data_IF_161974249974
#
_entry.id   IF_161974249974
#
_cell.length_a   1.000
_cell.length_b   1.000
_cell.length_c   1.000
_cell.angle_alpha   90.00
_cell.angle_beta   90.00
_cell.angle_gamma   90.00
#
_symmetry.space_group_name_H-M   'P 1'
#
loop_
_entity.id
_entity.type
_entity.pdbx_description
1 polymer ?
#
# COMPACT_ATOMS: atom_id res chain seq x y z
N UNK A 1 4.08 -16.67 -9.43
CA UNK A 1 5.50 -15.94 -9.64
C UNK A 1 5.22 -14.53 -10.73
N UNK A 2 5.82 -13.65 -10.27
CA UNK A 2 5.82 -12.29 -11.20
C UNK A 2 6.76 -12.44 -11.96
N UNK A 3 6.87 -12.05 -13.00
CA UNK A 3 7.33 -12.13 -14.71
C UNK A 3 8.56 -11.35 -14.14
N UNK A 4 9.85 -11.36 -14.09
CA UNK A 4 11.00 -11.02 -13.75
C UNK A 4 11.39 -9.90 -14.53
N UNK A 5 11.00 -10.23 -15.91
CA UNK A 5 10.95 -9.21 -17.29
C UNK A 5 10.63 -7.83 -17.11
N UNK A 6 9.77 -7.52 -15.93
CA UNK A 6 9.21 -6.25 -15.75
C UNK A 6 9.99 -5.56 -15.24
N UNK A 7 11.12 -6.24 -14.65
CA UNK A 7 12.31 -5.32 -13.81
C UNK A 7 13.84 -4.94 -15.03
N UNK A 8 13.69 -5.78 -16.12
CA UNK A 8 14.90 -5.86 -17.18
C UNK A 8 14.80 -4.14 -17.80
N UNK A 9 13.66 -3.39 -17.95
CA UNK A 9 14.31 -1.99 -18.51
C UNK A 9 14.64 -1.27 -17.40
N UNK A 10 14.77 -1.41 -16.40
CA UNK A 10 15.80 -0.94 -15.02
C UNK A 10 16.85 -1.40 -14.41
N UNK A 11 17.31 -2.23 -15.22
CA UNK A 11 18.43 -3.32 -15.09
C UNK A 11 19.83 -2.47 -15.87
N UNK A 12 20.73 -2.86 -15.09
CA UNK A 12 22.17 -2.02 -16.56
C UNK A 12 22.34 -3.74 -16.89
N UNK A 13 23.09 -3.74 -17.86
CA UNK A 13 23.58 -5.17 -18.34
C UNK A 13 24.09 -5.93 -18.08
N UNK A 14 24.82 -5.56 -17.08
CA UNK A 14 26.08 -6.72 -16.05
C UNK A 14 24.73 -7.06 -14.62
N UNK A 15 23.91 -6.39 -14.43
CA UNK A 15 22.95 -6.54 -13.55
C UNK A 15 21.95 -7.21 -13.28
N UNK A 16 21.90 -8.45 -12.11
CA UNK A 16 21.16 -9.53 -11.72
C UNK A 16 20.14 -9.54 -10.76
N UNK A 17 19.33 -10.43 -10.84
CA UNK A 17 18.06 -10.29 -9.91
C UNK A 17 18.72 -11.36 -9.02
N UNK A 18 18.80 -11.23 -7.43
CA UNK A 18 18.68 -11.86 -6.57
C UNK A 18 17.52 -12.30 -5.43
N UNK A 19 15.96 -11.52 -5.78
CA UNK A 19 15.30 -11.92 -5.66
C UNK A 19 14.33 -10.87 -5.78
N UNK A 20 13.05 -11.65 -6.25
CA UNK A 20 11.55 -10.59 -6.16
C UNK A 20 10.53 -11.37 -6.15
N UNK A 21 9.75 -10.39 -5.72
CA UNK A 21 7.91 -10.41 -4.80
C UNK A 21 7.24 -9.22 -4.82
N UNK A 22 5.81 -9.93 -4.98
CA UNK A 22 4.89 -9.02 -4.66
C UNK A 22 3.75 -9.04 -2.97
N UNK A 23 3.20 -8.12 -2.73
CA UNK A 23 2.74 -7.93 -1.75
C UNK A 23 1.61 -9.13 -1.25
N UNK A 24 1.83 -10.22 -1.09
CA UNK A 24 1.03 -11.29 -0.87
C UNK A 24 -0.83 -11.03 -0.55
N UNK A 25 -0.44 -10.32 0.29
CA UNK A 25 -1.29 -9.91 1.61
C UNK A 25 -1.77 -8.35 1.53
N UNK A 26 -2.40 -7.96 1.55
CA UNK A 26 -3.09 -6.62 2.45
C UNK A 26 -3.44 -6.53 3.55
N UNK A 27 -2.78 -5.85 4.39
CA UNK A 27 -4.03 -5.51 5.60
C UNK A 27 -4.98 -4.69 5.12
N UNK A 28 -6.10 -5.03 5.25
CA UNK A 28 -7.12 -4.25 5.83
C UNK A 28 -6.78 -3.67 7.18
N UNK A 29 -7.24 -2.91 7.69
CA UNK A 29 -7.15 -2.09 9.55
C UNK A 29 -5.85 -2.09 9.52
N UNK A 30 -5.45 -0.52 8.63
CA UNK A 30 -4.51 0.47 9.13
C UNK A 30 -5.36 1.23 9.91
N UNK A 31 -4.41 2.03 10.89
CA UNK A 31 -4.75 2.63 12.13
C UNK A 31 -5.77 3.58 11.67
N UNK A 32 -6.08 4.39 10.29
CA UNK A 32 -6.56 5.27 9.92
C UNK A 32 -8.54 4.30 9.45
N UNK A 33 -8.28 2.93 9.60
CA UNK A 33 -9.45 2.27 8.90
C UNK A 33 -10.40 2.49 10.48
N UNK A 34 -9.81 2.01 11.59
CA UNK A 34 -10.52 1.82 12.80
C UNK A 34 -11.60 2.77 12.79
N UNK A 35 -11.34 4.11 12.36
CA UNK A 35 -12.21 5.74 12.29
C UNK A 35 -12.89 5.51 11.73
N UNK A 36 -12.68 5.36 10.36
CA UNK A 36 -13.49 5.06 8.60
C UNK A 36 -14.15 4.52 8.67
N UNK A 37 -14.46 3.33 9.02
CA UNK A 37 -14.89 1.70 8.77
C UNK A 37 -16.27 1.98 9.44
N UNK A 38 -16.40 2.20 11.05
CA UNK A 38 -17.47 2.70 11.91
C UNK A 38 -18.38 4.25 11.25
N UNK A 39 -17.41 5.08 10.50
CA UNK A 39 -17.98 6.11 10.06
C UNK A 39 -18.48 5.76 9.19
N UNK A 40 -17.87 5.11 7.95
CA UNK A 40 -18.75 4.85 6.79
C UNK A 40 -20.16 4.29 7.10
N UNK A 41 -19.91 3.02 7.83
CA UNK A 41 -21.42 2.37 8.04
C UNK A 41 -22.45 3.69 9.02
N UNK A 42 -21.77 4.20 10.08
CA UNK A 42 -23.21 5.48 10.33
C UNK A 42 -23.41 6.15 9.55
N UNK A 43 -22.51 6.77 8.37
CA UNK A 43 -22.66 7.52 6.94
C UNK A 43 -24.12 6.98 6.27
N UNK A 44 -23.46 5.60 5.93
CA UNK A 44 -24.64 5.03 5.08
C UNK A 44 -25.76 4.33 5.91
N UNK A 45 -25.58 3.70 6.91
CA UNK A 45 -27.37 4.12 7.26
C UNK A 45 -28.03 5.27 7.82
N UNK A 46 -27.37 6.65 8.20
CA UNK A 46 -28.15 7.78 7.86
C UNK A 46 -28.77 8.35 6.58
N UNK A 47 -28.11 7.82 5.50
CA UNK A 47 -28.32 8.03 4.06
C UNK A 47 -29.71 7.53 3.61
N UNK A 48 -29.26 6.07 3.97
CA UNK A 48 -30.45 5.37 4.02
C UNK A 48 -31.63 5.91 4.26
N UNK A 49 -31.78 5.97 6.08
CA UNK A 49 -32.82 6.28 7.16
C UNK A 49 -33.47 7.62 6.24
N UNK A 50 -32.50 8.24 5.57
CA UNK A 50 -33.11 9.54 4.90
C UNK A 50 -33.77 9.69 3.36
N UNK A 51 -33.13 9.00 3.31
CA UNK A 51 -33.82 8.30 1.97
C UNK A 51 -35.13 7.79 1.57
N UNK A 52 -35.25 6.94 3.09
CA UNK A 52 -37.16 6.45 3.93
C UNK A 52 -37.51 7.26 3.99
N UNK A 53 -36.91 8.72 4.82
CA UNK A 53 -37.67 9.06 5.44
C UNK A 53 -38.63 10.25 3.58
N UNK A 54 -37.60 10.28 3.13
CA UNK A 54 -38.14 11.32 2.08
C UNK A 54 -39.08 10.93 1.18
N UNK A 55 -39.12 8.93 1.15
CA UNK A 55 -40.37 8.63 -0.01
C UNK A 55 -41.21 8.43 1.23
N UNK A 56 -41.05 8.05 2.27
CA UNK A 56 -42.45 7.64 3.04
C UNK A 56 -42.87 8.95 3.60
N UNK A 57 -42.66 10.37 3.45
CA UNK A 57 -42.94 11.34 4.20
C UNK A 57 -42.91 12.50 3.23
N UNK A 58 -42.13 12.93 1.87
CA UNK A 58 -42.21 13.39 1.50
C UNK A 58 -42.80 13.79 -0.25
N UNK A 59 -43.62 14.62 -0.42
CA UNK A 59 -43.92 14.53 -2.01
C UNK A 59 -42.84 15.27 -2.94
N UNK A 60 -41.64 15.96 -2.32
CA UNK A 60 -41.05 16.47 -2.66
C UNK A 60 -39.70 15.76 -3.49
N UNK A 61 -39.71 15.83 -4.92
CA UNK A 61 -39.03 14.91 -5.70
C UNK A 61 -37.30 15.31 -5.72
N UNK A 62 -37.10 16.81 -5.07
CA UNK A 62 -35.57 17.26 -4.82
C UNK A 62 -35.46 16.50 -3.24
N UNK A 63 -36.32 16.19 -2.74
CA UNK A 63 -35.93 15.67 -1.25
C UNK A 63 -35.48 13.77 -1.82
N UNK A 64 -36.06 13.46 -2.50
CA UNK A 64 -35.52 12.15 -2.76
C UNK A 64 -34.20 12.10 -3.92
N UNK A 65 -34.12 13.21 -4.43
CA UNK A 65 -32.74 12.95 -5.52
C UNK A 65 -31.71 14.03 -4.49
N UNK A 66 -32.09 14.87 -3.74
CA UNK A 66 -30.70 15.18 -2.79
C UNK A 66 -30.37 13.88 -1.84
N UNK A 67 -30.84 12.85 -1.16
CA UNK A 67 -30.09 11.85 -0.93
C UNK A 67 -29.49 10.95 -1.36
N UNK A 68 -29.90 10.83 -3.08
CA UNK A 68 -28.90 9.64 -3.85
C UNK A 68 -27.64 9.96 -3.58
N UNK A 69 -27.21 11.11 -4.02
CA UNK A 69 -25.30 11.45 -3.88
C UNK A 69 -25.01 11.46 -2.61
N UNK A 70 -25.92 10.98 -1.09
CA UNK A 70 -25.18 11.03 -0.01
C UNK A 70 -24.98 9.09 0.32
N UNK A 71 -25.87 8.44 -0.16
CA UNK A 71 -26.06 6.94 -0.38
C UNK A 71 -24.81 6.42 -1.00
N UNK A 72 -24.66 6.96 -2.32
CA UNK A 72 -23.34 7.40 -3.29
C UNK A 72 -21.91 7.28 -2.68
N UNK A 73 -21.66 8.68 -1.72
CA UNK A 73 -21.00 8.82 -1.09
C UNK A 73 -20.62 7.90 -0.03
N UNK A 74 -21.62 7.30 0.80
CA UNK A 74 -21.26 6.00 1.62
C UNK A 74 -21.28 4.82 1.42
N UNK A 75 -21.31 4.70 0.21
CA UNK A 75 -21.33 3.29 -0.59
C UNK A 75 -19.99 3.64 -0.97
N UNK A 76 -19.33 4.78 -1.73
CA UNK A 76 -18.01 4.67 -2.23
C UNK A 76 -16.74 4.73 -1.09
N UNK A 77 -17.33 5.68 0.65
CA UNK A 77 -16.61 5.35 1.19
C UNK A 77 -16.44 3.85 1.14
N UNK A 78 -16.92 2.94 1.76
CA UNK A 78 -17.07 1.60 2.10
C UNK A 78 -16.27 0.78 0.94
N UNK A 79 -16.58 1.02 -0.53
CA UNK A 79 -16.14 0.20 -1.54
C UNK A 79 -14.94 0.67 -1.93
N UNK A 80 -14.47 1.61 -1.90
CA UNK A 80 -13.66 2.69 -2.52
C UNK A 80 -12.24 1.94 -1.69
N UNK A 81 -11.88 1.63 -0.56
CA UNK A 81 -10.93 0.91 0.35
C UNK A 81 -10.48 -0.37 -0.49
N UNK A 82 -11.76 -1.21 -0.93
CA UNK A 82 -11.15 -2.21 -1.41
C UNK A 82 -10.73 -2.17 -3.08
N UNK A 83 -11.29 -1.30 -3.56
CA UNK A 83 -10.43 -0.93 -4.93
C UNK A 83 -9.48 -0.48 -4.89
N UNK A 84 -8.88 0.56 -4.07
CA UNK A 84 -7.58 0.72 -3.57
C UNK A 84 -6.42 0.03 -3.19
N UNK A 85 -7.09 -1.25 -2.30
CA UNK A 85 -6.13 -2.57 -2.25
C UNK A 85 -6.10 -3.55 -3.52
N UNK A 86 -7.40 -3.48 -3.64
CA UNK A 86 -6.79 -4.38 -4.72
C UNK A 86 -5.64 -3.69 -5.75
N UNK A 87 -6.18 -2.35 -6.10
CA UNK A 87 -5.13 -1.49 -7.00
C UNK A 87 -3.71 -1.77 -6.49
N UNK A 88 -3.24 -1.90 -5.09
CA UNK A 88 -1.94 -2.02 -4.62
C UNK A 88 -1.28 -3.39 -5.15
N UNK A 89 -2.26 -4.31 -4.22
CA UNK A 89 -1.66 -5.52 -4.45
C UNK A 89 -1.64 -6.33 -5.85
N UNK A 90 -2.00 -5.38 -7.14
CA UNK A 90 -1.61 -5.62 -8.58
C UNK A 90 -0.62 -4.29 -9.36
N UNK A 91 -0.41 -3.58 -8.52
CA UNK A 91 0.82 -2.63 -8.89
C UNK A 91 2.08 -2.05 -8.03
N UNK A 92 2.05 -3.41 -7.38
CA UNK A 92 3.33 -3.12 -6.22
C UNK A 92 4.36 -4.31 -6.30
N UNK A 93 5.29 -3.70 -6.92
CA UNK A 93 6.22 -5.04 -7.09
C UNK A 93 7.77 -4.82 -6.81
N UNK A 94 8.67 -5.82 -5.97
CA UNK A 94 9.44 -5.72 -5.17
C UNK A 94 10.30 -6.29 -6.37
N UNK A 95 11.85 -5.52 -6.41
CA UNK A 95 12.84 -6.72 -6.83
C UNK A 95 14.34 -6.36 -6.11
N UNK A 96 15.06 -6.95 -5.58
CA UNK A 96 16.19 -6.64 -5.42
C UNK A 96 17.61 -7.40 -6.49
N UNK A 97 18.76 -6.55 -6.74
CA UNK A 97 19.44 -7.13 -6.96
C UNK A 97 20.82 -7.50 -6.66
N UNK A 98 21.67 -7.30 -7.19
CA UNK A 98 22.96 -6.73 -7.15
C UNK A 98 23.59 -5.36 -6.76
N UNK A 99 23.15 -4.54 -6.95
CA UNK A 99 23.31 -3.48 -7.22
C UNK A 99 22.50 -1.84 -6.60
N UNK A 100 21.28 -2.73 -6.27
CA UNK A 100 19.88 -2.08 -5.93
C UNK A 100 19.11 -2.88 -5.27
N UNK A 101 18.03 -1.55 -4.62
CA UNK A 101 16.57 -2.46 -4.17
C UNK A 101 15.67 -1.23 -5.60
N UNK A 102 15.04 -2.15 -6.27
CA UNK A 102 14.23 -1.94 -6.93
C UNK A 102 12.62 -1.98 -6.09
N UNK A 103 11.79 -0.75 -6.13
CA UNK A 103 10.23 -0.56 -5.93
C UNK A 103 9.45 0.24 -6.75
N UNK A 104 8.73 -0.48 -7.21
CA UNK A 104 7.43 -0.42 -8.13
C UNK A 104 5.99 -0.44 -7.64
N UNK A 105 6.01 0.90 -7.20
CA UNK A 105 4.47 1.76 -6.92
C UNK A 105 3.63 2.04 -8.23
N UNK A 106 2.81 1.29 -8.51
CA UNK A 106 2.30 2.00 -9.71
C UNK A 106 2.50 2.40 -10.82
N UNK A 107 2.72 3.76 -11.15
CA UNK A 107 3.69 4.20 -11.89
C UNK A 107 5.13 4.95 -11.29
N UNK A 108 5.33 4.96 -10.40
CA UNK A 108 6.83 5.25 -9.48
C UNK A 108 7.09 4.16 -9.48
N UNK A 109 8.80 4.53 -9.63
CA UNK A 109 9.88 3.41 -9.59
C UNK A 109 10.55 3.55 -9.04
N UNK A 110 11.06 3.63 -7.97
CA UNK A 110 12.01 3.78 -6.61
C UNK A 110 13.26 2.69 -6.84
N UNK A 111 14.46 3.82 -7.08
CA UNK A 111 15.43 2.69 -6.73
C UNK A 111 16.67 3.16 -5.67
N UNK A 112 16.94 2.28 -5.05
CA UNK A 112 17.53 2.27 -3.88
C UNK A 112 19.47 1.59 -3.87
N UNK A 113 20.16 2.47 -3.74
CA UNK A 113 21.49 1.86 -4.23
C UNK A 113 21.94 1.66 -2.43
N UNK A 114 22.68 0.53 -2.11
CA UNK A 114 23.37 0.38 -1.04
C UNK A 114 24.13 1.52 -0.06
N UNK A 115 24.38 2.42 -1.09
CA UNK A 115 24.84 3.58 0.09
C UNK A 115 23.82 4.40 0.14
N UNK A 116 22.87 4.17 -0.02
CA UNK A 116 21.56 5.34 0.26
C UNK A 116 20.33 4.32 1.13
N UNK A 117 20.47 3.15 1.33
CA UNK A 117 19.93 2.37 2.09
C UNK A 117 20.11 2.38 3.81
N UNK A 118 19.10 2.81 4.60
CA UNK A 118 19.30 2.57 5.99
C UNK A 118 19.01 0.99 6.31
N UNK A 119 18.93 1.36 7.73
CA UNK A 119 19.19 0.13 8.47
C UNK A 119 17.81 -0.28 8.19
N UNK A 120 17.52 -1.98 7.56
CA UNK A 120 16.41 -2.22 7.47
C UNK A 120 16.33 -3.20 8.90
N UNK A 121 14.27 -2.52 9.14
CA UNK A 121 13.65 -3.13 10.16
C UNK A 121 13.02 -4.32 9.51
N UNK A 122 12.92 -5.30 9.97
CA UNK A 122 12.31 -6.62 9.73
C UNK A 122 10.48 -6.23 10.43
N UNK A 123 10.04 -6.30 10.09
CA UNK A 123 8.41 -6.80 10.95
C UNK A 123 7.95 -7.69 10.69
N UNK A 124 7.85 -9.13 11.07
CA UNK A 124 6.84 -10.27 10.61
C UNK A 124 5.61 -9.78 11.62
N UNK A 125 4.53 -10.43 10.74
CA UNK A 125 3.17 -10.11 10.95
C UNK A 125 2.88 -11.88 11.74
N UNK A 126 1.63 -11.29 12.52
CA UNK A 126 1.02 -12.44 12.61
C UNK A 126 0.41 -13.37 11.72
N UNK A 127 0.39 -13.06 10.07
CA UNK A 127 -0.09 -13.87 9.13
C UNK A 127 0.90 -14.31 8.81
N UNK A 128 2.37 -14.47 9.11
CA UNK A 128 3.29 -14.80 8.61
C UNK A 128 4.14 -14.44 7.16
N UNK A 129 3.32 -13.12 6.63
CA UNK A 129 4.03 -12.28 6.19
C UNK A 129 4.86 -11.31 7.01
N UNK A 130 6.40 -11.48 6.43
CA UNK A 130 6.93 -10.05 6.66
C UNK A 130 7.07 -8.83 6.17
N UNK A 131 7.42 -7.66 6.51
CA UNK A 131 7.76 -6.51 6.18
C UNK A 131 9.11 -6.29 5.84
N UNK A 132 9.92 -5.80 5.50
CA UNK A 132 11.20 -4.81 5.27
C UNK A 132 11.37 -3.52 4.97
N UNK A 133 10.80 -2.56 6.20
CA UNK A 133 10.79 -1.31 6.53
C UNK A 133 12.54 -0.17 6.88
N UNK A 134 12.20 0.20 5.84
CA UNK A 134 13.39 1.21 5.86
C UNK A 134 12.74 2.92 5.80
N UNK A 135 13.04 3.32 6.98
CA UNK A 135 13.13 4.45 7.92
C UNK A 135 13.57 6.18 7.46
N UNK A 136 13.76 6.21 6.38
CA UNK A 136 14.17 7.83 6.53
C UNK A 136 13.53 9.09 7.06
N UNK A 137 14.79 9.64 8.39
CA UNK A 137 13.72 10.81 8.70
C UNK A 137 14.37 11.73 8.29
N UNK A 138 13.73 13.00 7.93
CA UNK A 138 14.10 13.88 7.15
C UNK A 138 13.46 15.18 7.94
N UNK A 139 14.10 16.18 8.25
CA UNK A 139 13.76 17.08 9.41
C UNK A 139 13.28 18.26 8.45
N UNK A 140 11.92 18.79 8.55
CA UNK A 140 11.75 19.75 7.33
C UNK A 140 10.66 20.82 8.08
N UNK A 141 10.21 21.80 7.88
CA UNK A 141 9.64 23.09 8.69
C UNK A 141 9.03 22.78 10.23
N UNK A 142 10.19 22.49 10.76
CA UNK A 142 10.59 22.07 12.47
C UNK A 142 10.11 20.88 13.03
N UNK A 143 9.35 19.77 12.20
CA UNK A 143 8.93 18.54 12.21
C UNK A 143 9.49 17.63 11.89
N UNK A 144 10.10 16.40 12.75
CA UNK A 144 10.91 15.15 11.74
C UNK A 144 9.53 14.05 11.24
N UNK A 145 9.72 13.68 9.97
CA UNK A 145 9.14 13.07 9.07
C UNK A 145 9.69 12.15 9.23
N UNK A 146 9.06 11.05 9.97
CA UNK A 146 9.17 9.74 9.21
C UNK A 146 8.80 8.81 7.90
N UNK A 147 9.34 8.65 6.68
CA UNK A 147 8.94 8.28 5.99
C UNK A 147 9.22 6.67 5.90
N UNK A 148 8.23 5.69 6.26
CA UNK A 148 8.93 3.99 5.96
C UNK A 148 8.43 3.75 4.26
N UNK A 149 9.32 3.63 3.85
CA UNK A 149 9.41 2.65 2.58
C UNK A 149 9.96 1.47 2.82
N UNK A 150 9.56 0.78 1.78
CA UNK A 150 10.58 -0.99 1.52
C UNK A 150 9.20 -1.71 1.47
N UNK A 151 9.93 -3.15 1.87
CA UNK A 151 9.04 -4.03 0.88
C UNK A 151 7.84 -4.75 1.45
N UNK A 152 6.36 -4.34 1.62
CA UNK A 152 5.68 -4.61 2.65
C UNK A 152 4.67 -6.34 1.99
N UNK A 153 4.10 -6.94 3.43
CA UNK A 153 3.72 -8.33 3.23
C UNK A 153 4.03 -9.07 2.23
N UNK A 154 5.20 -9.90 2.47
CA UNK A 154 6.48 -10.57 1.70
C UNK A 154 6.02 -11.90 2.38
N UNK A 155 5.43 -13.23 1.68
CA UNK A 155 5.57 -14.64 2.48
C UNK A 155 7.28 -14.63 2.09
N UNK A 156 8.23 -14.89 1.53
CA UNK A 156 9.30 -15.29 1.33
C UNK A 156 10.25 -14.01 1.90
N UNK A 157 9.83 -13.88 3.03
CA UNK A 157 10.74 -12.45 3.85
C UNK A 157 12.29 -12.91 4.11
N UNK A 158 12.41 -14.31 4.67
CA UNK A 158 13.77 -14.65 4.92
C UNK A 158 14.39 -14.45 3.94
N UNK A 159 14.32 -15.07 2.43
CA UNK A 159 14.54 -15.35 1.27
C UNK A 159 14.94 -13.37 0.78
N UNK A 160 14.24 -12.82 1.24
CA UNK A 160 14.67 -11.26 0.95
C UNK A 160 15.51 -10.51 1.50
N UNK A 161 15.89 -11.09 2.87
CA UNK A 161 16.28 -10.19 3.88
C UNK A 161 17.40 -11.21 3.16
N UNK A 162 18.10 -12.29 3.23
CA UNK A 162 19.01 -12.82 2.70
C UNK A 162 19.85 -12.29 1.23
N UNK A 163 18.79 -11.55 -0.01
CA UNK A 163 19.43 -10.87 -0.93
C UNK A 163 19.66 -9.72 -0.50
N UNK A 164 18.77 -9.27 0.98
CA UNK A 164 19.49 -7.82 0.91
C UNK A 164 21.34 -7.65 1.78
N UNK A 165 21.25 -8.92 2.45
CA UNK A 165 22.52 -8.59 2.97
C UNK A 165 23.57 -9.22 2.01
N UNK A 166 23.10 -10.36 0.90
CA UNK A 166 24.45 -10.34 -0.37
C UNK A 166 24.31 -8.55 -0.84
N UNK A 167 23.61 -8.10 -1.20
CA UNK A 167 23.28 -6.65 -2.10
C UNK A 167 24.63 -5.57 -1.13
N UNK A 168 24.46 -6.04 0.30
CA UNK A 168 25.19 -4.82 1.16
C UNK A 168 26.35 -5.29 1.63
N UNK A 169 26.91 -6.54 0.95
CA UNK A 169 28.11 -7.20 1.50
C UNK A 169 28.85 -7.13 -0.07
N UNK A 170 28.39 -7.05 -1.31
CA UNK A 170 29.14 -7.13 -2.36
C UNK A 170 29.79 -5.24 -2.46
N UNK A 171 29.34 -4.66 -1.71
CA UNK A 171 29.51 -2.70 -1.22
C UNK A 171 30.80 -2.57 -0.64
N UNK A 172 30.98 -3.56 0.65
CA UNK A 172 31.75 -3.24 1.24
C UNK A 172 33.63 -3.86 1.57
#
# INVERSE_FOLDING_TARGET
MIDQSIFKPYMQLDEYLLWCGKPDRIHILGGQDVILIPFSLLWLAFSLFWEWQAIAYSDSLLMVLWGLPFIAIGLYLLFFRLIHQAYLLKHTAYAITNRQLIIIEGRRVHFYTPANLPPAMLKVHRDGTGSLLFYESYYRNGRTRTLSYGMKYIRDYMEAQRALGLLQEEFR
#
